data_IF_624271606146
#
_entry.id   IF_624271606146
#
_cell.length_a   1.000
_cell.length_b   1.000
_cell.length_c   1.000
_cell.angle_alpha   90.00
_cell.angle_beta   90.00
_cell.angle_gamma   90.00
#
_symmetry.space_group_name_H-M   'P 1'
#
loop_
_entity.id
_entity.type
_entity.pdbx_description
1 polymer ?
#
# COMPACT_ATOMS: atom_id res chain seq x y z
N UNK A 1 9.71 -0.54 -15.52
CA UNK A 1 9.52 -0.33 -13.85
C UNK A 1 8.10 -0.29 -14.48
N UNK A 2 7.55 -1.30 -13.40
CA UNK A 2 5.77 -1.51 -13.33
C UNK A 2 5.19 -0.55 -12.26
N UNK A 3 4.40 0.19 -12.49
CA UNK A 3 3.89 1.20 -11.78
C UNK A 3 2.24 0.45 -11.96
N UNK A 4 1.50 0.71 -10.65
CA UNK A 4 0.24 1.08 -10.65
C UNK A 4 -0.47 1.92 -9.69
N UNK A 5 -2.06 1.99 -9.86
CA UNK A 5 -2.58 2.84 -8.89
C UNK A 5 -3.78 2.28 -8.62
N UNK A 6 -4.35 2.30 -7.42
CA UNK A 6 -5.45 1.27 -7.18
C UNK A 6 -6.28 2.20 -5.90
N UNK A 7 -7.44 2.47 -6.16
CA UNK A 7 -8.52 2.81 -5.17
C UNK A 7 -9.09 2.18 -4.29
N UNK A 8 -8.76 1.15 -2.69
CA UNK A 8 -8.62 -0.04 -2.69
C UNK A 8 -10.19 0.40 -1.76
N UNK A 9 -10.51 1.22 -1.40
CA UNK A 9 -11.69 1.90 -0.47
C UNK A 9 -11.57 1.01 0.77
N UNK A 10 -10.81 1.40 1.52
CA UNK A 10 -10.65 0.16 2.93
C UNK A 10 -9.38 -0.88 2.04
N UNK A 11 -7.96 -0.33 2.67
CA UNK A 11 -7.55 -1.33 2.62
C UNK A 11 -7.20 -2.41 3.07
N UNK A 12 -7.39 -2.29 4.67
CA UNK A 12 -7.90 -3.74 5.37
C UNK A 12 -8.42 -4.79 5.03
N UNK A 13 -9.42 -4.13 4.49
CA UNK A 13 -10.79 -5.15 3.83
C UNK A 13 -10.37 -5.49 2.46
N UNK A 14 -9.07 -4.88 1.98
CA UNK A 14 -8.82 -6.07 0.75
C UNK A 14 -7.12 -6.04 0.87
N UNK A 15 -6.76 -6.17 2.46
CA UNK A 15 -5.04 -6.66 2.09
C UNK A 15 -5.07 -7.84 1.47
N UNK A 16 -5.88 -9.01 1.82
CA UNK A 16 -5.38 -10.57 0.81
C UNK A 16 -5.56 -10.15 -0.73
N UNK A 17 -6.69 -9.38 -1.20
CA UNK A 17 -6.50 -8.98 -2.83
C UNK A 17 -4.90 -8.03 -3.03
N UNK A 18 -4.87 -7.08 -2.20
CA UNK A 18 -3.53 -5.93 -2.42
C UNK A 18 -2.29 -7.22 -2.71
N UNK A 19 -1.89 -8.34 -1.59
CA UNK A 19 -1.00 -8.93 -1.48
C UNK A 19 -0.93 -9.90 -2.40
N UNK A 20 -2.18 -10.49 -3.05
CA UNK A 20 -2.26 -11.52 -4.82
C UNK A 20 -1.67 -11.02 -6.06
N UNK A 21 -2.17 -9.17 -5.68
CA UNK A 21 -1.98 -8.30 -6.71
C UNK A 21 -0.50 -8.20 -6.94
N UNK A 22 0.45 -7.66 -5.68
CA UNK A 22 1.80 -7.43 -5.95
C UNK A 22 2.51 -8.59 -6.40
N UNK A 23 1.84 -9.72 -5.80
CA UNK A 23 2.99 -11.17 -6.52
C UNK A 23 2.33 -11.01 -7.75
N UNK A 24 1.28 -11.20 -7.99
CA UNK A 24 0.73 -11.89 -9.61
C UNK A 24 1.34 -10.88 -10.78
N UNK A 25 1.34 -9.67 -10.23
CA UNK A 25 1.86 -8.80 -11.57
C UNK A 25 3.03 -7.85 -11.44
N UNK A 26 4.14 -8.65 -10.52
CA UNK A 26 5.31 -8.04 -10.00
C UNK A 26 5.26 -6.66 -10.45
N UNK A 27 4.48 -5.85 -9.60
CA UNK A 27 4.67 -4.43 -9.31
C UNK A 27 5.66 -3.94 -8.58
N UNK A 28 6.46 -2.96 -9.41
CA UNK A 28 7.61 -2.40 -8.56
C UNK A 28 6.92 -1.09 -7.42
N UNK A 29 6.07 -0.69 -7.92
CA UNK A 29 5.09 0.97 -7.47
C UNK A 29 3.66 0.71 -7.48
N UNK A 30 3.21 1.06 -6.05
CA UNK A 30 1.78 0.83 -5.81
C UNK A 30 1.47 2.15 -5.18
N UNK A 31 0.60 2.89 -5.86
CA UNK A 31 0.11 3.73 -5.38
C UNK A 31 -1.70 4.03 -4.95
N UNK A 32 -1.56 3.66 -3.85
CA UNK A 32 -3.06 2.91 -2.97
C UNK A 32 -3.52 4.66 -2.31
N UNK A 33 -4.97 4.37 -2.73
CA UNK A 33 -6.06 5.84 -2.59
C UNK A 33 -6.92 4.72 -1.62
N UNK A 34 -7.36 5.86 -0.64
CA UNK A 34 -8.40 5.84 -0.02
C UNK A 34 -8.47 4.01 1.03
N UNK A 35 -7.31 3.91 1.65
CA UNK A 35 -6.28 3.49 2.85
C UNK A 35 -7.70 2.84 3.55
N UNK A 36 -8.10 4.06 4.23
CA UNK A 36 -9.36 4.38 5.19
C UNK A 36 -8.68 3.61 6.57
N UNK A 37 -7.25 3.95 7.13
CA UNK A 37 -7.14 3.35 8.32
C UNK A 37 -5.97 4.24 9.18
N UNK A 38 -5.89 4.61 9.64
CA UNK A 38 -4.65 5.33 10.75
C UNK A 38 -3.21 4.49 10.87
N UNK A 39 -2.44 5.35 10.50
CA UNK A 39 -1.15 4.70 10.45
C UNK A 39 -0.60 3.12 11.68
N UNK A 40 -1.57 3.81 13.06
CA UNK A 40 -0.89 2.41 13.52
C UNK A 40 -1.90 1.18 13.46
N UNK A 41 -2.88 1.42 12.52
CA UNK A 41 -3.79 0.17 11.73
C UNK A 41 -3.13 -0.18 10.63
N UNK A 42 -2.30 0.63 9.76
CA UNK A 42 -1.94 -0.04 8.51
C UNK A 42 -1.02 -1.02 8.48
N UNK A 43 -1.85 -2.23 7.85
CA UNK A 43 -0.68 -3.41 7.87
C UNK A 43 0.48 -3.43 7.23
N UNK A 44 1.53 -2.80 7.93
CA UNK A 44 2.54 -2.60 7.38
C UNK A 44 3.32 -4.03 6.89
N UNK A 45 3.28 -5.04 7.86
CA UNK A 45 3.59 -6.31 7.93
C UNK A 45 3.06 -7.45 6.53
N UNK A 46 2.60 -6.60 6.08
CA UNK A 46 2.29 -7.11 4.48
C UNK A 46 3.13 -6.83 3.32
N UNK A 47 3.16 -5.83 3.45
CA UNK A 47 4.18 -4.95 2.60
C UNK A 47 5.83 -5.14 2.75
N UNK A 48 5.93 -5.54 4.37
CA UNK A 48 7.50 -6.00 4.38
C UNK A 48 7.97 -7.31 4.27
N UNK A 49 6.83 -8.43 4.30
CA UNK A 49 6.71 -9.40 3.92
C UNK A 49 6.49 -9.97 2.18
N UNK A 50 6.38 -8.87 1.45
CA UNK A 50 6.82 -8.87 0.06
C UNK A 50 7.69 -8.37 -0.77
N UNK A 51 8.27 -7.69 0.67
CA UNK A 51 9.62 -6.94 0.09
C UNK A 51 9.41 -5.16 -0.07
N UNK A 52 8.74 -4.30 0.23
CA UNK A 52 8.62 -3.73 -0.36
C UNK A 52 8.72 -2.39 1.11
N UNK A 53 9.06 -0.97 0.84
CA UNK A 53 9.01 -0.02 1.53
C UNK A 53 7.89 0.49 0.80
N UNK A 54 6.76 1.29 2.20
CA UNK A 54 5.78 1.74 2.65
C UNK A 54 6.00 3.40 3.05
N UNK A 55 5.23 4.24 2.59
CA UNK A 55 4.77 5.51 2.99
C UNK A 55 3.32 5.36 3.36
N UNK A 56 2.83 5.64 4.11
CA UNK A 56 1.70 5.81 4.68
C UNK A 56 1.19 7.33 5.49
N UNK A 57 0.29 7.82 4.83
CA UNK A 57 -0.56 9.20 5.68
C UNK A 57 -1.70 9.05 5.80
N UNK A 58 -2.34 8.79 6.88
CA UNK A 58 -3.64 8.43 7.28
C UNK A 58 -4.09 8.83 8.53
N UNK A 59 -5.12 9.88 8.40
CA UNK A 59 -5.37 10.54 9.70
C UNK A 59 -6.70 10.32 10.75
N UNK A 60 -6.72 9.27 10.08
CA UNK A 60 -8.90 9.18 10.19
C UNK A 60 -8.86 7.46 9.61
N UNK A 61 -10.55 7.08 10.00
CA UNK A 61 -10.84 5.35 9.07
C UNK A 61 -11.83 6.14 7.95
N UNK A 62 -11.40 7.78 7.77
CA UNK A 62 -12.12 7.48 6.33
C UNK A 62 -11.10 8.23 5.38
N UNK A 63 -10.40 8.28 5.53
CA UNK A 63 -9.36 8.26 3.96
C UNK A 63 -7.80 7.71 4.23
N UNK A 64 -6.85 8.33 3.49
CA UNK A 64 -5.58 7.66 3.61
C UNK A 64 -5.18 7.27 2.39
N UNK A 65 -3.75 7.17 2.31
CA UNK A 65 -2.95 7.26 1.07
C UNK A 65 -1.30 7.17 1.20
N UNK A 66 -1.37 5.72 0.68
CA UNK A 66 0.19 5.59 0.54
C UNK A 66 0.89 5.01 -0.94
N UNK A 67 1.86 4.67 -0.45
CA UNK A 67 3.05 4.70 -1.49
C UNK A 67 3.86 3.29 -1.45
N UNK A 68 4.01 2.45 -1.97
CA UNK A 68 4.65 1.12 -1.40
C UNK A 68 5.49 1.04 -2.97
N UNK A 69 7.06 0.97 -2.83
CA UNK A 69 7.94 0.63 -3.52
C UNK A 69 8.69 -0.64 -2.90
N UNK A 70 9.18 -1.58 -3.94
CA UNK A 70 10.57 -2.56 -3.74
C UNK A 70 11.47 -1.85 -4.29
N UNK A 71 11.64 -0.68 -5.11
CA UNK A 71 12.57 -0.10 -5.61
C UNK A 71 13.08 0.82 -4.73
N UNK A 72 12.82 1.39 -3.73
CA UNK A 72 13.35 2.13 -2.97
C UNK A 72 12.10 3.54 -2.69
N UNK A 73 12.07 4.06 -1.59
CA UNK A 73 11.30 5.23 -1.39
C UNK A 73 12.77 6.95 -0.83
N UNK A 74 12.77 7.66 -2.00
CA UNK A 74 13.38 9.04 -1.39
C UNK A 74 12.68 10.07 -1.51
N UNK A 75 12.69 10.97 -0.38
CA UNK A 75 11.93 12.37 -0.30
C UNK A 75 10.25 11.93 -0.38
N UNK A 76 9.91 11.83 0.27
CA UNK A 76 8.43 11.36 0.93
C UNK A 76 7.99 12.36 1.89
#
# INVERSE_FOLDING_TARGET
MKIATWNVNSLRARADRVEAFLERHDIDVLAIQETKCRDENFPWELFERAGYEVAHHGISQWNGVAIASRVGLTDV
#
